data_IF_802647731375
#
_entry.id   IF_802647731375
#
_cell.length_a   1.000
_cell.length_b   1.000
_cell.length_c   1.000
_cell.angle_alpha   90.00
_cell.angle_beta   90.00
_cell.angle_gamma   90.00
#
_symmetry.space_group_name_H-M   'P 1'
#
loop_
_entity.id
_entity.type
_entity.pdbx_description
1 polymer ?
#
# COMPACT_ATOMS: atom_id res chain seq x y z
N UNK A 1 -7.26 -23.07 8.72
CA UNK A 1 -5.52 -22.58 9.64
C UNK A 1 -5.69 -20.88 9.35
N UNK A 2 -5.47 -20.31 9.63
CA UNK A 2 -5.19 -18.47 9.18
C UNK A 2 -4.18 -18.16 9.58
N UNK A 3 -3.03 -18.10 8.98
CA UNK A 3 -1.57 -17.54 8.85
C UNK A 3 -1.41 -16.06 8.22
N UNK A 4 -1.01 -15.31 9.06
CA UNK A 4 -0.50 -13.88 8.41
C UNK A 4 1.15 -13.41 8.74
N UNK A 5 1.49 -13.39 7.25
CA UNK A 5 2.61 -12.52 7.22
C UNK A 5 2.82 -10.73 6.97
N UNK A 6 3.85 -10.05 7.24
CA UNK A 6 3.56 -8.70 7.34
C UNK A 6 5.05 -8.02 7.56
N UNK A 7 5.33 -7.23 6.17
CA UNK A 7 6.55 -6.29 6.11
C UNK A 7 6.30 -5.02 6.04
N UNK A 8 7.24 -4.16 6.57
CA UNK A 8 6.84 -2.72 6.80
C UNK A 8 8.05 -2.19 6.53
N UNK A 9 8.57 -1.51 5.30
CA UNK A 9 9.26 -0.89 5.26
C UNK A 9 9.27 0.85 4.79
N UNK A 10 10.02 1.37 6.05
CA UNK A 10 10.12 3.29 5.44
C UNK A 10 11.62 3.51 5.78
N UNK A 11 11.89 4.28 4.31
CA UNK A 11 12.91 4.64 4.24
C UNK A 11 12.66 6.42 3.76
N UNK A 12 13.06 7.11 5.12
CA UNK A 12 13.58 8.69 5.06
C UNK A 12 14.35 8.92 3.17
N UNK A 13 14.11 8.42 2.50
CA UNK A 13 15.24 9.54 1.43
C UNK A 13 16.08 11.09 1.69
N UNK A 14 15.06 11.61 2.23
CA UNK A 14 15.66 12.92 2.72
C UNK A 14 14.56 13.38 3.96
N UNK A 15 15.01 14.89 4.42
CA UNK A 15 14.36 15.29 5.68
C UNK A 15 12.77 15.60 5.21
N UNK A 16 12.52 16.00 3.82
CA UNK A 16 11.45 16.09 3.03
C UNK A 16 10.82 15.01 2.31
N UNK A 17 11.66 14.08 2.00
CA UNK A 17 11.03 13.01 1.61
C UNK A 17 11.09 11.41 2.16
N UNK A 18 9.97 10.61 2.21
CA UNK A 18 9.73 9.19 2.79
C UNK A 18 9.40 8.73 1.81
N UNK A 19 10.22 7.67 1.48
CA UNK A 19 9.37 6.02 0.86
C UNK A 19 8.49 5.27 1.77
N UNK A 20 7.77 4.45 1.29
CA UNK A 20 7.46 3.31 2.01
C UNK A 20 6.32 2.41 1.46
N UNK A 21 7.34 1.06 1.65
CA UNK A 21 6.66 -0.38 1.12
C UNK A 21 5.85 -1.22 2.11
N UNK A 22 4.81 -1.47 2.18
CA UNK A 22 4.43 -2.37 2.92
C UNK A 22 3.54 -3.36 2.40
N UNK A 23 3.84 -4.86 2.72
CA UNK A 23 3.50 -6.16 2.09
C UNK A 23 2.92 -6.86 3.21
N UNK A 24 1.76 -7.42 3.04
CA UNK A 24 0.84 -8.23 3.70
C UNK A 24 0.33 -9.20 3.04
N UNK A 25 0.32 -10.70 3.67
CA UNK A 25 -0.19 -11.67 2.83
C UNK A 25 -1.13 -12.52 4.04
N UNK A 26 -2.48 -12.43 3.65
CA UNK A 26 -3.21 -13.45 4.55
C UNK A 26 -3.75 -14.70 4.11
N UNK A 27 -3.17 -15.74 4.73
CA UNK A 27 -3.93 -17.31 4.38
C UNK A 27 -4.94 -17.38 5.38
N UNK A 28 -5.78 -17.56 4.34
CA UNK A 28 -7.05 -17.99 5.26
C UNK A 28 -7.62 -19.80 4.77
N UNK A 29 -8.88 -20.20 5.32
CA UNK A 29 -9.26 -21.03 4.55
C UNK A 29 -10.03 -21.32 3.21
N UNK A 30 -10.49 -20.20 2.64
CA UNK A 30 -10.75 -19.95 1.57
C UNK A 30 -10.19 -19.61 0.49
N UNK A 31 -9.75 -18.06 0.79
CA UNK A 31 -8.74 -17.49 0.18
C UNK A 31 -7.59 -17.05 0.88
N UNK A 32 -5.99 -16.80 -0.06
CA UNK A 32 -5.13 -16.05 0.19
C UNK A 32 -5.56 -14.48 -0.30
N UNK A 33 -4.96 -13.24 0.41
CA UNK A 33 -4.96 -11.96 -0.32
C UNK A 33 -3.41 -11.64 0.43
N UNK A 34 -2.77 -11.07 -0.99
CA UNK A 34 -1.81 -10.52 -0.95
C UNK A 34 -1.69 -8.89 -1.30
N UNK A 35 -1.18 -7.93 -0.59
CA UNK A 35 -1.25 -6.90 -0.84
C UNK A 35 -0.03 -6.35 -0.46
N UNK A 36 0.49 -5.43 -1.41
CA UNK A 36 1.60 -4.42 -1.77
C UNK A 36 1.39 -2.77 -1.36
N UNK A 37 1.43 -2.28 -0.58
CA UNK A 37 1.34 -0.52 -0.53
C UNK A 37 2.80 -0.03 -0.52
N UNK A 38 2.76 0.65 -1.91
CA UNK A 38 3.91 1.31 -1.93
C UNK A 38 3.93 2.67 -2.15
N UNK A 39 4.15 3.82 -1.28
CA UNK A 39 4.03 4.85 -0.73
C UNK A 39 5.42 5.90 -1.17
N UNK A 40 4.60 7.48 -1.63
CA UNK A 40 5.90 7.62 -1.26
C UNK A 40 5.40 9.70 -1.01
N UNK A 41 5.58 10.25 0.04
CA UNK A 41 5.40 11.05 0.89
C UNK A 41 6.54 12.39 0.34
N UNK A 42 6.49 13.21 0.16
CA UNK A 42 7.20 14.43 -0.36
C UNK A 42 6.45 15.96 0.40
N UNK A 43 7.32 16.70 1.48
CA UNK A 43 6.74 17.98 2.27
C UNK A 43 7.25 18.94 0.55
N UNK A 44 6.08 19.19 0.15
CA UNK A 44 6.15 20.54 -1.20
C UNK A 44 6.20 21.81 -0.49
N UNK A 45 6.04 22.62 0.75
CA UNK A 45 6.00 23.92 1.52
C UNK A 45 5.06 24.04 2.68
N UNK A 46 6.22 24.13 3.25
CA UNK A 46 5.69 24.66 4.70
C UNK A 46 4.74 22.96 4.93
N UNK A 47 3.46 23.59 5.48
CA UNK A 47 2.39 22.22 6.26
C UNK A 47 2.22 21.37 5.17
N UNK A 48 2.32 21.72 3.97
CA UNK A 48 1.87 20.91 2.57
C UNK A 48 2.83 19.87 2.18
N UNK A 49 1.90 18.97 1.92
CA UNK A 49 2.95 17.55 1.69
C UNK A 49 2.10 16.85 0.55
N UNK A 50 2.72 16.25 -0.42
CA UNK A 50 2.07 15.17 -1.74
C UNK A 50 2.62 13.28 -1.09
N UNK A 51 0.94 12.79 -0.84
CA UNK A 51 1.54 11.40 -1.17
C UNK A 51 0.88 11.13 -2.15
N UNK A 52 1.97 9.71 -2.98
CA UNK A 52 1.15 8.85 -3.55
C UNK A 52 1.61 7.73 -3.43
N UNK A 53 0.63 6.79 -3.72
CA UNK A 53 0.56 5.73 -3.47
C UNK A 53 0.19 4.80 -4.64
N UNK A 54 0.31 3.28 -4.69
CA UNK A 54 0.46 2.22 -5.42
C UNK A 54 -0.47 0.99 -4.38
N UNK A 55 -1.53 0.82 -4.33
CA UNK A 55 -1.71 -0.33 -4.31
C UNK A 55 -2.25 -1.88 -4.67
N UNK A 56 -1.37 -2.41 -4.94
CA UNK A 56 -1.53 -3.63 -5.40
C UNK A 56 -2.00 -4.86 -4.43
N UNK A 57 -3.32 -5.31 -4.63
CA UNK A 57 -4.10 -6.57 -4.15
C UNK A 57 -4.42 -7.48 -5.18
N UNK A 58 -3.76 -8.74 -4.42
CA UNK A 58 -4.48 -10.09 -5.39
C UNK A 58 -5.25 -11.04 -4.12
N UNK A 59 -6.22 -11.61 -4.94
CA UNK A 59 -6.99 -12.65 -4.07
C UNK A 59 -7.13 -13.77 -4.67
N UNK A 60 -6.38 -14.72 -4.32
CA UNK A 60 -6.19 -16.14 -5.11
C UNK A 60 -7.51 -16.79 -5.20
N UNK A 61 -9.04 -16.42 -4.80
CA UNK A 61 -10.11 -17.00 -5.08
C UNK A 61 -11.32 -16.26 -4.84
N UNK A 62 -11.93 -15.74 -6.23
CA UNK A 62 -12.78 -14.78 -6.82
C UNK A 62 -13.75 -15.95 -7.61
N UNK A 63 -15.14 -15.30 -7.14
CA UNK A 63 -15.93 -15.49 -8.05
C UNK A 63 -15.62 -15.51 -9.93
N UNK A 64 -16.40 -16.07 -10.23
CA UNK A 64 -16.56 -16.55 -11.64
C UNK A 64 -16.56 -14.98 -12.12
N UNK A 65 -15.61 -14.83 -13.55
CA UNK A 65 -15.72 -13.50 -14.08
C UNK A 65 -15.03 -12.43 -13.73
N UNK A 66 -14.66 -12.31 -12.45
CA UNK A 66 -13.81 -11.33 -11.33
C UNK A 66 -12.13 -11.58 -11.72
N UNK A 67 -11.87 -10.61 -11.82
CA UNK A 67 -10.36 -10.61 -11.74
C UNK A 67 -9.71 -10.82 -10.22
N UNK A 68 -8.78 -11.19 -10.70
CA UNK A 68 -7.77 -11.21 -8.67
C UNK A 68 -7.17 -10.84 -8.60
N UNK A 69 -6.82 -9.68 -9.35
CA UNK A 69 -5.62 -8.54 -8.97
C UNK A 69 -6.57 -7.04 -9.30
N UNK A 70 -6.74 -6.19 -7.59
CA UNK A 70 -6.81 -5.09 -7.83
C UNK A 70 -5.61 -4.28 -7.78
N UNK A 71 -5.64 -2.93 -8.82
CA UNK A 71 -4.71 -2.19 -8.67
C UNK A 71 -5.30 -0.75 -8.64
N UNK A 72 -4.82 -0.04 -7.52
CA UNK A 72 -5.30 1.62 -7.02
C UNK A 72 -4.17 2.30 -7.22
N UNK A 73 -4.16 3.10 -7.89
CA UNK A 73 -3.41 4.54 -7.30
C UNK A 73 -4.09 5.85 -6.87
N UNK A 74 -3.11 6.37 -6.13
CA UNK A 74 -3.79 7.42 -5.28
C UNK A 74 -3.32 8.54 -4.98
N UNK A 75 -3.62 9.82 -5.37
CA UNK A 75 -2.32 10.94 -5.01
C UNK A 75 -3.37 11.66 -4.22
N UNK A 76 -2.82 11.60 -3.03
CA UNK A 76 -3.42 12.87 -1.58
C UNK A 76 -2.58 14.35 -1.54
N UNK A 77 -3.54 15.10 -1.32
CA UNK A 77 -2.55 16.74 -1.38
C UNK A 77 -2.75 16.76 0.57
N UNK A 78 -1.87 16.90 1.45
CA UNK A 78 -1.63 16.78 2.43
C UNK A 78 -1.73 18.05 3.54
N UNK A 79 -2.59 18.77 3.98
CA UNK A 79 -1.98 19.78 5.01
C UNK A 79 -2.06 20.00 6.40
N UNK A 80 -0.71 19.87 7.10
CA UNK A 80 -0.51 19.64 8.73
C UNK A 80 -0.92 20.42 9.49
N UNK A 81 -1.58 20.89 10.58
CA UNK A 81 -1.81 21.97 11.29
C UNK A 81 -1.00 21.92 12.41
#
# INVERSE_FOLDING_TARGET
>A
MLARAAGNYVWKISDTTTFSEELTIDAGQDSTISKSVTGLKSQVAGNLATKLTLTIKNTSDVPPGVEKTDTETAVTLVYGF
#
